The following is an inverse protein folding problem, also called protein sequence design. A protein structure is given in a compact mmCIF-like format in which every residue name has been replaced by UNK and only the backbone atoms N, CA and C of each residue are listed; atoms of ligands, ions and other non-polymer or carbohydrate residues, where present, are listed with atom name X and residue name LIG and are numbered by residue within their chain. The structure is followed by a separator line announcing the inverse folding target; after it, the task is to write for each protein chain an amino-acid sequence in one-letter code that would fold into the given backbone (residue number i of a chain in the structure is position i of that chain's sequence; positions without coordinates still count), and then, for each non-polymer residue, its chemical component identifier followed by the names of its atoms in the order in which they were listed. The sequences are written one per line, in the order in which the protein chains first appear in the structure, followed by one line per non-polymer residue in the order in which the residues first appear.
data_IF_646172061499
#
_entry.id   IF_646172061499
#
_cell.length_a   1.000
_cell.length_b   1.000
_cell.length_c   1.000
_cell.angle_alpha   90.00
_cell.angle_beta   90.00
_cell.angle_gamma   90.00
#
_symmetry.space_group_name_H-M   'P 1'
#
loop_
_entity.id
_entity.type
_entity.pdbx_description
1 polymer ?
#
# COMPACT_ATOMS: atom_id res chain seq x y z
N UNK A 1 -3.08 9.97 -17.41
CA UNK A 1 -3.14 8.79 -16.77
C UNK A 1 -1.67 8.57 -15.90
N UNK A 2 -2.00 9.12 -14.88
CA UNK A 2 -0.72 9.00 -13.77
C UNK A 2 0.31 7.58 -13.74
N UNK A 3 1.38 8.29 -13.46
CA UNK A 3 2.48 7.16 -13.45
C UNK A 3 1.74 5.59 -12.58
N UNK A 4 1.48 6.36 -12.03
CA UNK A 4 1.08 5.51 -11.07
C UNK A 4 -0.06 4.27 -11.07
N UNK A 5 -0.59 4.54 -12.03
CA UNK A 5 -1.83 3.83 -12.69
C UNK A 5 -1.24 2.98 -13.29
N UNK A 6 -0.45 3.42 -14.69
CA UNK A 6 -0.12 2.10 -15.44
C UNK A 6 1.52 1.62 -14.66
N UNK A 7 1.65 1.95 -13.74
CA UNK A 7 2.57 0.89 -12.95
C UNK A 7 1.66 -0.08 -12.28
N UNK A 8 0.65 0.23 -11.79
CA UNK A 8 -0.38 -0.67 -11.16
C UNK A 8 -1.27 -1.48 -11.76
N UNK A 9 -1.73 -0.87 -13.21
CA UNK A 9 -2.03 -2.00 -14.29
C UNK A 9 -0.89 -2.44 -14.96
N UNK A 10 0.26 -2.69 -14.78
CA UNK A 10 1.27 -3.48 -15.34
C UNK A 10 1.25 -4.77 -14.38
N UNK A 11 1.63 -4.54 -12.63
CA UNK A 11 1.62 -5.71 -12.06
C UNK A 11 0.61 -6.82 -12.28
N UNK A 12 -0.72 -6.44 -13.19
CA UNK A 12 -1.74 -7.32 -12.88
C UNK A 12 -1.12 -8.85 -14.20
N UNK A 13 -0.21 -8.15 -14.82
CA UNK A 13 0.32 -9.39 -15.66
C UNK A 13 1.37 -10.64 -14.69
N UNK A 14 1.41 -10.42 -13.11
CA UNK A 14 2.01 -11.21 -12.97
C UNK A 14 1.20 -12.38 -13.23
N UNK A 15 2.12 -14.06 -13.31
CA UNK A 15 1.60 -15.15 -13.59
C UNK A 15 0.85 -16.28 -12.43
N UNK A 16 1.47 -16.02 -10.91
CA UNK A 16 0.81 -16.33 -9.96
C UNK A 16 0.17 -15.59 -8.94
N UNK A 17 -1.40 -15.52 -9.26
CA UNK A 17 -2.33 -14.59 -8.64
C UNK A 17 -2.21 -14.06 -7.58
N UNK A 18 -1.77 -15.47 -6.30
CA UNK A 18 -0.95 -14.23 -4.54
C UNK A 18 -0.18 -13.56 -5.05
N UNK A 19 0.75 -13.71 -6.08
CA UNK A 19 1.91 -12.58 -5.82
C UNK A 19 1.27 -11.43 -6.81
N UNK A 20 0.44 -11.39 -7.50
CA UNK A 20 0.07 -10.41 -8.38
C UNK A 20 -0.62 -9.71 -7.02
N UNK A 21 -1.15 -10.27 -6.45
CA UNK A 21 -2.50 -9.77 -5.17
C UNK A 21 -1.89 -9.68 -4.32
N UNK A 22 -0.48 -9.90 -3.75
CA UNK A 22 0.09 -9.03 -2.85
C UNK A 22 1.14 -8.03 -3.22
N UNK A 23 1.85 -7.91 -4.88
CA UNK A 23 2.28 -7.03 -5.15
C UNK A 23 1.66 -5.54 -5.07
N UNK A 24 0.40 -5.58 -5.70
CA UNK A 24 -0.81 -4.71 -6.34
C UNK A 24 -1.04 -3.83 -4.63
N UNK A 25 -1.19 -5.09 -3.22
CA UNK A 25 -1.67 -4.39 -2.03
C UNK A 25 -0.79 -3.76 -1.38
N UNK A 26 0.98 -4.41 -1.92
CA UNK A 26 1.91 -3.47 -1.32
C UNK A 26 1.96 -1.78 -1.79
N UNK A 27 1.56 -2.00 -2.93
CA UNK A 27 1.81 -0.18 -3.86
C UNK A 27 0.77 0.55 -3.46
N UNK A 28 -0.65 -0.44 -3.15
CA UNK A 28 -1.93 0.47 -3.05
C UNK A 28 -1.43 0.85 -1.53
N UNK A 29 -1.19 0.16 -0.53
CA UNK A 29 -0.78 0.69 0.57
C UNK A 29 -0.19 2.42 0.45
N UNK A 30 0.92 1.88 -0.06
CA UNK A 30 2.24 2.90 -0.31
C UNK A 30 1.82 3.86 -0.96
N UNK A 31 0.70 3.54 -2.07
CA UNK A 31 -0.06 4.80 -2.66
C UNK A 31 -1.10 5.62 -2.50
N UNK A 32 -1.86 5.01 -1.84
CA UNK A 32 -3.17 5.22 -1.57
C UNK A 32 -3.45 5.68 -0.59
N UNK A 33 -2.78 5.20 0.52
CA UNK A 33 -2.58 5.62 2.19
C UNK A 33 -1.27 6.08 2.13
N UNK A 34 -0.35 6.27 1.57
CA UNK A 34 1.02 7.00 1.93
C UNK A 34 1.47 6.30 2.69
N UNK A 35 1.71 5.01 2.65
CA UNK A 35 2.54 4.69 4.46
C UNK A 35 4.50 3.62 3.39
N UNK A 36 4.91 3.97 4.65
CA UNK A 36 6.14 3.43 4.23
C UNK A 36 6.56 2.33 4.03
N UNK A 37 7.49 1.72 2.76
CA UNK A 37 7.32 0.24 2.77
C UNK A 37 7.87 -0.56 4.22
N UNK A 38 8.27 -0.17 5.05
CA UNK A 38 8.76 -0.83 6.16
C UNK A 38 7.43 -0.58 6.71
N UNK A 39 6.93 0.16 6.98
CA UNK A 39 5.42 -0.07 7.79
C UNK A 39 4.19 -0.83 6.98
N UNK A 40 4.25 -1.07 5.54
CA UNK A 40 3.47 -2.03 5.23
C UNK A 40 3.87 -3.41 5.26
N UNK A 41 5.04 -3.56 4.63
CA UNK A 41 5.77 -5.18 5.24
C UNK A 41 6.18 -5.39 6.78
N UNK A 42 5.91 -4.85 7.62
CA UNK A 42 5.63 -5.29 8.72
C UNK A 42 4.40 -5.25 9.54
N UNK A 43 3.29 -5.23 8.55
CA UNK A 43 1.41 -5.69 8.71
C UNK A 43 1.83 -7.02 9.23
N UNK A 44 1.05 -7.46 10.20
CA UNK A 44 0.90 -8.91 10.76
C UNK A 44 -1.15 -9.52 10.11
N UNK A 45 -0.91 -10.38 10.52
CA UNK A 45 -2.77 -10.45 10.50
C UNK A 45 -3.34 -10.19 10.88
N UNK A 46 -3.24 -9.94 12.71
CA UNK A 46 -3.78 -9.45 13.18
C UNK A 46 -4.38 -7.64 13.24
N UNK A 47 -3.42 -7.34 12.78
CA UNK A 47 -3.68 -5.72 11.93
C UNK A 47 -4.49 -5.81 10.89
N UNK A 48 -4.62 -6.62 10.28
CA UNK A 48 -6.42 -6.45 9.38
C UNK A 48 -7.82 -6.72 10.46
N UNK A 49 -7.52 -7.43 11.42
CA UNK A 49 -8.88 -7.99 11.76
C UNK A 49 -9.99 -6.76 12.06
N UNK A 50 -9.39 -5.47 12.47
CA UNK A 50 -10.03 -4.43 12.57
C UNK A 50 -10.54 -3.53 11.32
N UNK A 51 -11.31 -2.69 11.37
CA UNK A 51 -11.95 -1.74 9.72
C UNK A 51 -10.38 -0.97 9.46
N UNK A 52 -9.87 -0.47 10.40
CA UNK A 52 -8.49 0.15 10.48
C UNK A 52 -7.45 -0.31 10.52
N UNK A 53 -5.98 -0.18 10.15
CA UNK A 53 -4.89 -1.19 10.22
C UNK A 53 -4.38 0.22 10.87
N UNK A 54 -3.69 -0.78 12.22
CA UNK A 54 -2.39 -0.01 13.29
C UNK A 54 -1.07 -0.48 12.26
N UNK A 55 -0.66 1.27 12.61
CA UNK A 55 0.69 1.03 11.80
C UNK A 55 1.73 1.52 13.41
N UNK A 56 2.63 0.64 13.45
CA UNK A 56 4.08 0.95 14.31
C UNK A 56 5.00 1.91 13.49
N UNK A 57 5.13 3.33 13.71
CA UNK A 57 6.16 4.22 13.14
C UNK A 57 7.23 3.88 14.13
N UNK A 58 8.59 4.84 13.56
CA UNK A 58 9.50 4.87 13.81
C UNK A 58 9.58 5.69 15.66
N UNK A 59 10.10 5.00 16.40
CA UNK A 59 9.69 5.27 17.93
C UNK A 59 9.15 5.22 18.80
N UNK A 60 8.17 3.50 18.22
CA UNK A 60 7.11 2.54 18.55
C UNK A 60 5.67 4.10 18.85
N UNK A 61 5.79 4.93 18.01
CA UNK A 61 4.30 5.83 18.04
C UNK A 61 3.45 4.93 17.17
N UNK A 62 1.94 4.16 17.54
CA UNK A 62 1.22 3.98 16.85
C UNK A 62 0.25 5.08 16.40
N UNK A 63 -0.11 4.39 15.04
CA UNK A 63 -1.05 5.31 14.47
C UNK A 63 -1.99 4.34 13.73
N UNK A 64 -3.68 4.75 13.49
CA UNK A 64 -3.92 4.13 12.96
C UNK A 64 -4.66 4.69 11.48
N UNK A 65 -4.94 4.11 10.43
CA UNK A 65 -5.42 4.22 9.26
C UNK A 65 -6.21 3.49 8.84
N UNK A 66 -7.75 4.50 8.92
CA UNK A 66 -8.86 3.94 7.85
C UNK A 66 -8.65 3.16 6.35
N UNK A 67 -8.68 2.27 6.31
CA UNK A 67 -8.54 1.63 5.41
C UNK A 67 -10.04 1.11 4.59
N UNK A 68 -9.74 1.42 3.34
CA UNK A 68 -11.21 1.20 2.50
C UNK A 68 -11.75 0.00 2.12
N UNK A 69 -12.95 -0.35 2.48
CA UNK A 69 -13.35 -1.86 2.71
C UNK A 69 -13.24 -2.90 1.80
N UNK A 70 -13.10 -2.15 0.27
CA UNK A 70 -12.32 -2.71 -0.70
C UNK A 70 -11.03 -3.36 -0.89
N UNK A 71 -10.31 -2.38 -0.37
CA UNK A 71 -8.78 -2.88 -0.24
C UNK A 71 -8.79 -4.32 1.31
N UNK A 72 -9.31 -4.06 2.18
CA UNK A 72 -9.56 -4.87 3.23
C UNK A 72 -10.17 -6.07 2.77
N UNK A 73 -11.31 -5.85 2.05
CA UNK A 73 -11.66 -7.31 1.04
C UNK A 73 -10.16 -7.82 0.13
N UNK A 74 -9.92 -6.77 -0.20
CA UNK A 74 -9.07 -7.29 -1.15
C UNK A 74 -7.27 -8.28 -0.79
N UNK A 75 -7.38 -7.33 0.56
CA UNK A 75 -6.01 -7.85 1.45
C UNK A 75 -6.80 -9.49 2.02
N UNK A 76 -7.57 -9.49 2.06
CA UNK A 76 -8.35 -10.99 2.92
C UNK A 76 -8.41 -12.08 2.15
N UNK A 77 -8.39 -11.72 0.84
CA UNK A 77 -8.56 -12.51 -0.22
C UNK A 77 -6.96 -12.90 -1.08
N UNK A 78 -6.29 -11.92 -1.00
CA UNK A 78 -4.82 -12.13 -1.26
C UNK A 78 -4.25 -13.27 -0.14
N UNK A 79 -4.73 -12.33 1.08
CA UNK A 79 -4.39 -13.95 2.46
C UNK A 79 -4.68 -15.18 1.94
N UNK A 80 -6.24 -15.24 1.75
CA UNK A 80 -6.73 -16.86 1.19
C UNK A 80 -6.12 -17.55 0.91
N UNK A 81 -5.55 -16.51 -0.94
CA UNK A 81 -4.80 -16.97 -1.96
C UNK A 81 -3.67 -17.88 -1.85
N UNK A 82 -2.96 -17.14 -0.64
CA UNK A 82 -1.22 -17.47 -0.42
C UNK A 82 -1.61 -18.92 0.27
N UNK A 83 -0.41 -19.76 -0.41
CA UNK A 83 -0.55 -21.13 -0.30
C UNK A 83 0.06 -21.10 0.92
N UNK A 84 0.25 -20.49 2.06
CA UNK A 84 1.17 -20.44 3.30
C UNK A 84 -0.07 -20.00 4.27
N UNK A 85 0.09 -20.86 5.46
CA UNK A 85 -0.95 -20.95 6.75
C UNK A 85 -0.29 -19.37 7.32
N UNK A 86 -1.48 -18.24 8.24
CA UNK A 86 -0.93 -17.28 8.62
C UNK A 86 -1.27 -17.93 10.34
N UNK A 87 -1.05 -17.30 10.74
CA UNK A 87 -0.87 -16.92 12.59
C UNK A 87 -1.19 -15.78 12.97
N UNK A 88 -2.04 -15.09 13.91
CA UNK A 88 -2.02 -13.97 14.00
C UNK A 88 -1.37 -13.10 14.40
N UNK A 89 0.21 -13.03 14.51
CA UNK A 89 1.12 -12.21 14.96
C UNK A 89 2.53 -12.69 13.77
N UNK A 90 2.11 -13.22 12.34
CA UNK A 90 2.56 -13.57 10.89
C UNK A 90 2.34 -12.53 10.27
N UNK A 91 3.41 -12.20 9.75
CA UNK A 91 3.46 -10.74 8.74
C UNK A 91 2.46 -11.35 7.05
N UNK A 92 1.70 -10.71 6.72
CA UNK A 92 0.65 -10.61 5.79
C UNK A 92 1.40 -10.57 4.44
N UNK A 93 2.30 -9.96 3.90
CA UNK A 93 2.83 -9.89 3.25
C UNK A 93 4.49 -10.38 2.87
N UNK A 94 4.18 -12.03 2.48
CA UNK A 94 5.36 -13.09 2.40
C UNK A 94 6.10 -13.03 1.09
N UNK A 95 7.33 -13.48 1.35
CA UNK A 95 8.28 -14.07 -0.25
C UNK A 95 7.70 -15.17 -0.46
N UNK A 96 7.95 -15.36 -2.34
CA UNK A 96 7.42 -16.79 -2.58
C UNK A 96 7.96 -18.38 -2.09
N UNK A 97 9.04 -18.31 -1.34
CA UNK A 97 9.20 -18.96 -0.35
C UNK A 97 8.89 -19.25 1.12
N UNK A 98 7.54 -18.23 1.20
CA UNK A 98 7.01 -17.97 2.47
C UNK A 98 7.68 -17.44 3.80
N UNK A 99 8.67 -17.23 3.45
CA UNK A 99 9.51 -16.28 4.83
C UNK A 99 9.02 -14.59 4.34
N UNK A 100 9.29 -13.39 5.34
CA UNK A 100 8.46 -12.21 5.52
C UNK A 100 9.58 -11.44 3.58
N UNK A 101 8.41 -10.81 3.14
CA UNK A 101 8.54 -10.34 2.11
C UNK A 101 9.58 -9.25 2.39
N UNK A 102 10.69 -8.91 1.62
CA UNK A 102 11.88 -8.19 1.16
C UNK A 102 11.38 -6.86 0.13
N UNK A 103 12.15 -5.60 1.35
CA UNK A 103 11.41 -4.53 0.47
C UNK A 103 12.26 -4.61 -0.89
N UNK A 104 13.50 -5.31 -1.08
CA UNK A 104 14.44 -5.06 -2.62
C UNK A 104 13.65 -6.17 -3.75
N UNK A 105 12.40 -6.64 -3.40
CA UNK A 105 11.67 -7.18 -4.07
C UNK A 105 10.70 -6.68 -4.58
N UNK A 106 10.14 -5.75 -3.62
CA UNK A 106 9.22 -4.68 -4.39
C UNK A 106 10.04 -3.54 -5.00
N UNK A 107 11.52 -3.05 -4.60
CA UNK A 107 12.03 -2.20 -5.35
C UNK A 107 12.29 -3.22 -6.54
N UNK A 108 12.99 -3.94 -6.61
CA UNK A 108 12.95 -4.72 -8.31
C UNK A 108 11.63 -4.89 -9.03
N UNK A 109 11.36 -5.02 -8.38
CA UNK A 109 9.23 -5.06 -8.95
C UNK A 109 9.52 -3.81 -9.84
N UNK A 110 9.64 -3.20 -8.99
CA UNK A 110 9.20 -1.15 -9.45
C UNK A 110 10.45 -1.03 -10.37
N UNK A 111 11.49 -1.27 -10.27
CA UNK A 111 12.99 -0.93 -11.28
C UNK A 111 12.33 -1.55 -12.46
N UNK A 112 11.59 -2.61 -12.12
CA UNK A 112 11.65 -3.82 -13.48
C UNK A 112 10.34 -3.31 -14.91
N UNK A 113 9.32 -2.81 -13.91
CA UNK A 113 8.02 -2.56 -14.47
C UNK A 113 8.63 -0.94 -15.46
N UNK A 114 9.25 0.04 -14.66
CA UNK A 114 9.77 1.28 -14.81
C UNK A 114 10.35 1.40 -16.40
N UNK A 115 11.31 0.37 -16.10
CA UNK A 115 12.20 -0.42 -17.47
C UNK A 115 11.08 -0.18 -18.95
N UNK A 116 9.87 -1.66 -18.45
CA UNK A 116 9.42 -1.54 -19.63
C UNK A 116 8.21 -1.15 -19.81
N UNK A 117 7.85 0.19 -18.82
CA UNK A 117 6.83 1.34 -19.78
C UNK A 117 6.98 2.51 -19.55
N UNK A 118 8.33 2.42 -19.82
CA UNK A 118 9.54 3.77 -19.94
C UNK A 118 8.99 4.92 -19.14
N UNK A 119 8.81 4.27 -18.37
CA UNK A 119 8.98 5.67 -16.80
C UNK A 119 10.28 6.38 -16.32
N UNK A 120 10.06 7.43 -15.92
CA UNK A 120 11.07 8.36 -15.11
C UNK A 120 11.98 7.43 -14.43
N UNK A 121 13.24 7.68 -13.83
CA UNK A 121 13.97 6.99 -13.42
C UNK A 121 13.61 7.05 -11.89
N UNK A 122 13.01 8.14 -11.48
CA UNK A 122 12.54 8.43 -10.26
C UNK A 122 11.60 7.86 -9.53
N UNK A 123 10.75 7.00 -10.38
CA UNK A 123 9.78 6.30 -10.14
C UNK A 123 10.22 4.80 -9.26
N UNK A 124 10.11 5.15 -7.96
CA UNK A 124 10.54 3.97 -7.22
C UNK A 124 9.45 3.79 -5.98
N UNK A 125 9.33 2.79 -5.05
CA UNK A 125 8.35 2.70 -3.84
C UNK A 125 8.72 3.63 -3.09
N UNK A 126 9.69 4.46 -2.97
CA UNK A 126 9.57 6.06 -2.05
C UNK A 126 8.71 6.72 -2.81
N UNK A 127 8.92 6.86 -4.03
CA UNK A 127 8.16 7.89 -5.08
C UNK A 127 6.67 7.90 -5.52
N UNK A 128 6.23 6.22 -5.22
CA UNK A 128 4.60 6.35 -5.14
C UNK A 128 3.88 7.36 -3.21
N UNK A 129 4.80 7.12 -2.19
CA UNK A 129 4.48 7.71 -0.92
C UNK A 129 4.49 9.34 -1.42
N UNK A 130 5.60 9.88 -1.95
CA UNK A 130 5.42 11.26 -2.55
C UNK A 130 4.36 11.78 -3.62
N UNK A 131 4.50 10.95 -4.13
CA UNK A 131 3.02 10.95 -5.50
C UNK A 131 1.30 10.99 -4.64
N UNK A 132 1.62 10.07 -3.96
CA UNK A 132 0.11 10.42 -2.88
C UNK A 132 0.42 11.10 -2.13
N UNK A 133 0.86 11.99 -1.32
CA UNK A 133 1.13 13.24 -0.50
C UNK A 133 1.01 14.78 -1.78
N UNK A 134 1.92 14.25 -2.81
CA UNK A 134 1.24 15.32 -4.06
C UNK A 134 -0.12 15.60 -4.68
N UNK A 135 -0.62 14.09 -4.66
CA UNK A 135 -2.02 14.68 -5.03
C UNK A 135 -2.86 15.02 -4.07
N UNK A 136 -2.60 14.57 -3.03
CA UNK A 136 -3.54 15.11 -1.69
C UNK A 136 -3.29 16.81 -1.96
N UNK A 137 -2.01 17.18 -2.31
CA UNK A 137 -2.15 18.78 -2.14
C UNK A 137 -2.80 19.70 -3.24
N UNK A 138 -2.71 19.16 -4.41
CA UNK A 138 -3.15 19.17 -5.69
C UNK A 138 -5.08 19.16 -5.47
N UNK A 139 -5.43 18.37 -4.53
CA UNK A 139 -7.11 18.11 -4.34
C UNK A 139 -7.46 18.74 -3.39
N UNK A 140 -6.43 20.06 -2.37
CA UNK A 140 -7.13 20.92 -1.70
C UNK A 140 -7.13 20.34 -0.40
N UNK A 141 -6.02 19.27 0.24
CA UNK A 141 -5.73 19.20 1.57
C UNK A 141 -4.77 19.56 1.90
N UNK A 142 -4.74 20.53 3.27
CA UNK A 142 -3.86 21.37 3.52
C UNK A 142 -2.40 20.72 4.03
N UNK A 143 -0.97 20.94 4.26
CA UNK A 143 0.00 20.52 4.85
C UNK A 143 0.12 19.65 5.68
N UNK A 144 -1.03 20.04 6.74
CA UNK A 144 -0.90 19.68 8.22
C UNK A 144 -1.63 18.22 8.00
N UNK A 145 -2.75 18.50 7.57
CA UNK A 145 -3.77 16.60 6.75
C UNK A 145 -2.48 15.93 6.34
N UNK A 146 -1.94 16.49 5.44
CA UNK A 146 -1.03 15.48 5.06
C UNK A 146 0.74 15.23 6.20
N UNK A 147 0.88 15.98 6.68
CA UNK A 147 1.67 15.32 7.90
C UNK A 147 1.07 14.78 8.54
N UNK A 148 0.10 14.88 9.19
CA UNK A 148 -0.50 13.80 10.19
C UNK A 148 -1.23 12.85 9.51
N UNK A 149 -1.56 12.28 8.24
CA UNK A 149 -1.53 11.20 7.51
C UNK A 149 -0.36 10.23 7.70
N UNK A 150 0.74 11.29 7.02
CA UNK A 150 2.42 10.32 6.95
C UNK A 150 2.49 10.52 8.19
N UNK A 151 1.99 10.34 8.89
CA UNK A 151 2.90 9.97 10.96
C UNK A 151 3.69 11.29 11.68
N UNK A 152 3.80 12.43 11.17
CA UNK A 152 4.13 13.29 11.77
C UNK A 152 3.11 13.90 12.65
N UNK A 153 3.00 13.09 13.96
CA UNK A 153 2.23 13.54 15.29
C UNK A 153 0.73 13.98 14.89
N UNK A 154 -0.24 13.50 15.74
CA UNK A 154 -1.13 13.57 16.56
C UNK A 154 -2.20 14.93 15.57
N UNK A 155 -3.49 13.71 15.89
CA UNK A 155 -4.73 14.16 16.18
C UNK A 155 -5.77 13.86 14.58
N UNK A 156 -7.13 12.98 15.39
CA UNK A 156 -8.00 12.76 14.40
C UNK A 156 -8.55 13.19 13.13
N UNK A 157 -8.47 12.74 11.60
CA UNK A 157 -8.74 13.37 10.88
C UNK A 157 -9.57 12.38 9.97
N UNK A 158 -9.95 11.30 10.43
CA UNK A 158 -10.68 10.00 9.87
C UNK A 158 -11.95 10.35 8.97
N UNK A 159 -12.16 11.60 8.88
CA UNK A 159 -13.39 11.48 8.36
C UNK A 159 -13.35 12.20 6.65
N UNK A 160 -12.10 12.91 6.52
CA UNK A 160 -12.10 13.50 4.86
C UNK A 160 -11.51 11.98 3.60
N UNK A 161 -10.67 11.23 4.20
CA UNK A 161 -10.01 10.86 3.28
C UNK A 161 -10.79 9.94 2.51
N UNK A 162 -12.21 9.13 3.12
CA UNK A 162 -13.11 7.90 2.37
C UNK A 162 -13.90 8.59 1.40
N UNK A 163 -13.88 9.84 0.61
CA UNK A 163 -14.16 9.84 -0.40
C UNK A 163 -14.10 10.06 -1.82
N UNK A 164 -12.53 10.55 -1.52
CA UNK A 164 -12.00 10.90 -3.05
C UNK A 164 -11.34 9.83 -3.46
N UNK A 165 -11.00 8.68 -2.68
CA UNK A 165 -10.04 6.94 -3.13
C UNK A 165 -10.84 5.84 -3.57
N UNK A 166 -12.02 6.33 -3.49
CA UNK A 166 -13.06 5.29 -3.74
C UNK A 166 -13.23 4.70 -5.26
N UNK A 167 -13.28 5.63 -5.84
CA UNK A 167 -13.80 5.35 -7.35
C UNK A 167 -12.06 5.18 -8.02
N UNK A 168 -11.41 5.50 -7.77
CA UNK A 168 -9.66 5.37 -8.17
C UNK A 168 -9.26 4.03 -8.09
N UNK A 169 -9.54 3.89 -6.68
CA UNK A 169 -9.69 1.95 -5.53
C UNK A 169 -10.19 1.35 -6.74
N UNK A 170 -11.36 1.32 -7.04
CA UNK A 170 -12.09 0.46 -8.09
C UNK A 170 -11.41 0.52 -9.30
N UNK A 171 -11.22 1.11 -10.16
CA UNK A 171 -10.83 0.76 -10.88
C UNK A 171 -9.57 0.06 -11.11
N UNK A 172 -8.76 0.23 -10.16
CA UNK A 172 -7.40 -0.48 -10.13
C UNK A 172 -7.64 -2.39 -9.61
N UNK A 173 -8.55 -2.34 -9.00
CA UNK A 173 -8.86 -3.94 -8.36
C UNK A 173 -10.36 -4.38 -9.45
N UNK A 174 -10.47 -3.71 -10.65
CA UNK A 174 -11.49 -4.55 -10.99
C UNK A 174 -10.70 -5.36 -11.93
#
# INVERSE_FOLDING_TARGET
ESQTLKLLGDIKTEKEKWIMMRNLSVLVLMWGYGLRISEVLNLKLKDTYMEDIRIKGKGGKVRTIPIATEIQIFIKKMIKECPYEFKPDDFIFLGKKGGKLKPEIIQRLVRKIRYRLVLPENTTPHSLRHTFATELLQNFVDLRSIQELLGHSSLSTTQKYTSVNKDYLREILE
#
